data_IF_525683454589
#
_entry.id   IF_525683454589
#
_cell.length_a   1.000
_cell.length_b   1.000
_cell.length_c   1.000
_cell.angle_alpha   90.00
_cell.angle_beta   90.00
_cell.angle_gamma   90.00
#
_symmetry.space_group_name_H-M   'P 1'
#
loop_
_entity.id
_entity.type
_entity.pdbx_description
1 polymer ?
#
# COMPACT_ATOMS: atom_id res chain seq x y z
N UNK A 1 11.84 -2.52 8.91
CA UNK A 1 12.08 -2.93 10.65
C UNK A 1 10.62 -4.00 10.66
N UNK A 2 11.01 -5.45 10.44
CA UNK A 2 9.81 -6.60 9.97
C UNK A 2 9.75 -6.65 12.11
N UNK A 3 8.38 -6.80 12.27
CA UNK A 3 8.07 -7.27 13.44
C UNK A 3 7.03 -8.51 13.37
N UNK A 4 7.47 -9.59 13.66
CA UNK A 4 6.67 -10.65 14.23
C UNK A 4 6.05 -11.20 15.20
N UNK A 5 5.35 -10.55 15.62
CA UNK A 5 5.12 -11.12 17.01
C UNK A 5 3.58 -11.40 17.20
N UNK A 6 2.87 -12.31 17.01
CA UNK A 6 1.81 -13.65 17.52
C UNK A 6 1.80 -14.35 17.38
N UNK A 7 1.44 -15.41 18.39
CA UNK A 7 0.88 -16.93 18.00
C UNK A 7 0.12 -17.33 16.96
N UNK A 8 -0.91 -16.50 16.88
CA UNK A 8 -1.71 -16.86 15.87
C UNK A 8 -1.76 -15.74 14.58
N UNK A 9 -0.86 -16.07 13.42
CA UNK A 9 -0.84 -14.65 12.52
C UNK A 9 -2.21 -14.94 12.00
N UNK A 10 -3.26 -14.53 11.93
CA UNK A 10 -4.44 -13.98 11.16
C UNK A 10 -3.29 -13.39 10.18
N UNK A 11 -3.71 -13.20 8.33
CA UNK A 11 -3.11 -12.62 7.33
C UNK A 11 -2.92 -10.94 7.67
N UNK A 12 -1.89 -10.94 8.02
CA UNK A 12 -1.99 -9.16 8.41
C UNK A 12 -0.40 -8.61 7.75
N UNK A 13 -0.61 -8.77 6.08
CA UNK A 13 0.52 -8.10 5.77
C UNK A 13 0.69 -6.39 5.70
N UNK A 14 1.24 -6.04 6.27
CA UNK A 14 1.73 -4.61 5.99
C UNK A 14 3.27 -4.09 5.79
N UNK A 15 3.07 -2.80 5.42
CA UNK A 15 4.54 -2.37 4.41
C UNK A 15 4.96 -1.79 5.57
N UNK A 16 6.34 -1.08 5.56
CA UNK A 16 7.10 0.13 6.07
C UNK A 16 7.85 0.62 4.74
N UNK A 17 6.95 2.06 4.45
CA UNK A 17 7.93 2.84 4.00
C UNK A 17 8.59 3.81 4.25
N UNK A 18 9.89 4.06 4.36
CA UNK A 18 10.52 4.95 4.89
C UNK A 18 10.08 6.19 3.26
N UNK A 19 10.11 7.43 3.32
CA UNK A 19 9.36 8.42 2.33
C UNK A 19 10.68 9.76 3.01
N UNK A 20 11.55 10.22 2.63
CA UNK A 20 12.29 11.26 2.55
C UNK A 20 11.36 12.21 3.20
N UNK A 21 11.71 13.81 3.96
CA UNK A 21 10.64 14.49 3.88
C UNK A 21 11.10 15.87 3.10
N UNK A 22 10.71 15.42 1.48
CA UNK A 22 11.11 16.77 0.49
C UNK A 22 10.95 15.97 -0.93
N UNK A 23 11.05 16.50 -1.45
CA UNK A 23 11.12 16.09 -3.26
C UNK A 23 12.13 16.94 -3.67
N UNK A 24 13.31 15.74 -4.39
CA UNK A 24 13.78 16.58 -5.69
C UNK A 24 13.66 16.78 -6.72
N UNK A 25 14.05 17.97 -7.37
CA UNK A 25 13.52 18.73 -8.29
C UNK A 25 14.35 17.99 -9.55
N UNK A 26 13.04 17.70 -10.77
CA UNK A 26 13.26 17.40 -11.99
C UNK A 26 14.48 17.79 -12.42
N UNK A 27 15.37 18.56 -12.24
CA UNK A 27 16.61 18.49 -13.19
C UNK A 27 17.58 17.99 -11.45
N UNK A 28 17.02 17.57 -10.70
CA UNK A 28 18.11 17.09 -9.86
C UNK A 28 19.28 18.19 -8.89
N UNK A 29 19.15 19.24 -9.07
CA UNK A 29 19.85 20.12 -8.73
C UNK A 29 19.48 20.76 -7.24
N UNK A 30 18.32 20.23 -6.67
CA UNK A 30 17.25 21.73 -5.66
C UNK A 30 16.50 20.41 -5.26
N UNK A 31 16.65 20.68 -3.38
CA UNK A 31 15.94 20.03 -2.81
C UNK A 31 14.61 20.29 -1.88
N UNK A 32 13.52 19.94 -2.52
CA UNK A 32 12.50 20.88 -2.06
C UNK A 32 11.45 20.50 -0.41
N UNK A 33 11.84 21.09 0.55
CA UNK A 33 11.63 20.22 1.72
C UNK A 33 9.85 20.00 2.03
N UNK A 34 9.53 18.88 2.67
CA UNK A 34 8.08 18.75 2.86
C UNK A 34 7.54 19.70 4.09
N UNK A 35 6.18 19.83 4.69
CA UNK A 35 6.20 20.89 5.72
C UNK A 35 6.14 19.80 6.93
N UNK A 36 6.76 20.50 7.97
CA UNK A 36 7.12 19.83 8.90
C UNK A 36 6.07 18.77 9.20
N UNK A 37 4.95 18.36 9.43
CA UNK A 37 3.71 17.63 10.06
C UNK A 37 2.83 17.03 8.98
N UNK A 38 3.58 17.30 7.72
CA UNK A 38 2.56 17.04 6.69
C UNK A 38 3.49 16.67 5.28
N UNK A 39 3.55 15.30 4.78
CA UNK A 39 3.68 15.05 3.25
C UNK A 39 2.51 14.36 2.81
N UNK A 40 1.81 14.03 2.69
CA UNK A 40 0.55 13.21 1.98
C UNK A 40 -0.77 13.28 3.08
N UNK A 41 -2.24 13.80 2.63
CA UNK A 41 -3.44 13.06 2.99
C UNK A 41 -3.28 12.01 2.95
N UNK A 42 -3.46 11.04 4.35
CA UNK A 42 -3.64 9.48 4.32
C UNK A 42 -5.06 8.83 3.52
N UNK A 43 -5.61 9.61 3.41
CA UNK A 43 -7.40 9.51 2.48
C UNK A 43 -6.56 8.96 1.22
N UNK A 44 -6.08 9.82 0.38
CA UNK A 44 -5.00 10.42 -0.80
C UNK A 44 -4.50 8.90 -0.72
N UNK A 45 -3.46 8.57 -0.37
CA UNK A 45 -2.75 7.54 -0.44
C UNK A 45 -3.29 6.11 -0.09
N UNK A 46 -4.10 6.03 0.57
CA UNK A 46 -5.28 4.86 0.84
C UNK A 46 -5.80 4.86 -0.80
N UNK A 47 -6.26 6.10 -0.96
CA UNK A 47 -7.15 5.58 -3.02
C UNK A 47 -6.22 5.45 -3.94
N UNK A 48 -5.00 5.80 -3.83
CA UNK A 48 -3.71 5.43 -4.85
C UNK A 48 -3.44 4.23 -4.52
N UNK A 49 -2.94 3.91 -3.84
CA UNK A 49 -1.99 2.15 -3.04
C UNK A 49 -3.39 1.44 -3.79
N UNK A 50 -4.62 1.35 -3.21
CA UNK A 50 -5.65 -0.02 -3.78
C UNK A 50 -6.15 0.92 -5.17
N UNK A 51 -5.87 1.56 -5.59
CA UNK A 51 -6.33 2.20 -7.63
C UNK A 51 -4.47 1.25 -7.73
N UNK A 52 -3.18 0.98 -7.31
CA UNK A 52 -2.05 0.45 -7.82
C UNK A 52 -2.80 -1.03 -8.06
N UNK A 53 -2.99 -1.74 -6.71
CA UNK A 53 -2.94 -2.95 -6.25
C UNK A 53 -4.04 -3.23 -6.58
N UNK A 54 -5.45 -2.86 -6.83
CA UNK A 54 -6.33 -3.49 -8.08
C UNK A 54 -5.87 -3.80 -9.41
N UNK A 55 -4.99 -2.61 -10.13
CA UNK A 55 -4.69 -3.10 -11.13
C UNK A 55 -3.67 -4.21 -11.48
N UNK A 56 -2.72 -4.22 -10.69
CA UNK A 56 -1.66 -5.54 -10.53
C UNK A 56 -2.33 -6.53 -10.61
N UNK A 57 -3.46 -6.63 -9.41
CA UNK A 57 -4.58 -8.17 -9.38
C UNK A 57 -5.58 -8.14 -10.62
N UNK A 58 -5.86 -7.09 -11.72
CA UNK A 58 -6.63 -7.24 -12.99
C UNK A 58 -5.62 -8.16 -13.88
N UNK A 59 -4.24 -7.14 -14.03
CA UNK A 59 -3.13 -7.49 -14.62
C UNK A 59 -2.54 -9.16 -14.44
N UNK A 60 -2.41 -9.48 -13.44
CA UNK A 60 -1.90 -10.86 -12.88
C UNK A 60 -2.93 -12.08 -13.19
N UNK A 61 -4.50 -11.71 -13.10
CA UNK A 61 -5.57 -12.31 -13.55
C UNK A 61 -5.49 -12.38 -14.67
N UNK A 62 -5.68 -11.85 -15.71
CA UNK A 62 -5.78 -12.14 -17.09
C UNK A 62 -4.61 -12.63 -17.63
N UNK A 63 -3.61 -12.54 -16.90
CA UNK A 63 -2.30 -13.29 -17.58
C UNK A 63 -2.53 -14.66 -17.25
N UNK A 64 -3.36 -14.99 -16.31
CA UNK A 64 -3.40 -16.65 -15.47
C UNK A 64 -2.50 -16.22 -14.46
N UNK A 65 -1.60 -15.83 -13.98
CA UNK A 65 -0.75 -15.79 -13.10
C UNK A 65 -0.99 -16.40 -11.50
N UNK A 66 -2.52 -15.83 -11.22
CA UNK A 66 -2.87 -15.86 -10.10
C UNK A 66 -3.72 -17.67 -9.60
N UNK A 67 -2.93 -18.29 -8.95
CA UNK A 67 -3.73 -19.48 -8.35
C UNK A 67 -4.88 -18.91 -7.13
N UNK A 68 -5.61 -19.81 -7.18
CA UNK A 68 -7.16 -19.95 -6.07
C UNK A 68 -6.99 -21.34 -6.09
N UNK A 69 -6.29 -21.75 -4.74
CA UNK A 69 -6.57 -23.20 -4.33
C UNK A 69 -7.37 -23.12 -3.16
N UNK A 70 -8.05 -24.36 -2.51
CA UNK A 70 -9.13 -24.22 -2.11
C UNK A 70 -10.39 -23.56 -1.92
N UNK A 71 -10.45 -23.10 -1.30
CA UNK A 71 -11.85 -22.38 -0.72
C UNK A 71 -11.56 -21.08 -1.78
N UNK A 72 -10.12 -20.37 -1.84
CA UNK A 72 -10.16 -19.45 -3.27
C UNK A 72 -10.75 -19.92 -4.24
N UNK A 73 -11.23 -21.02 -4.57
CA UNK A 73 -11.32 -21.35 -6.39
C UNK A 73 -12.55 -20.89 -6.40
N UNK A 74 -13.48 -20.11 -5.91
CA UNK A 74 -14.60 -19.30 -6.38
C UNK A 74 -14.34 -18.52 -6.86
N UNK A 75 -13.13 -17.70 -6.68
CA UNK A 75 -12.48 -16.70 -7.36
C UNK A 75 -11.75 -17.04 -8.81
N UNK A 76 -11.32 -17.90 -9.22
CA UNK A 76 -10.85 -18.28 -9.99
C UNK A 76 -11.82 -17.55 -11.23
N UNK A 77 -12.90 -17.73 -11.33
CA UNK A 77 -14.07 -17.37 -12.32
C UNK A 77 -14.30 -15.93 -12.39
N UNK A 78 -14.36 -15.45 -13.88
CA UNK A 78 -14.32 -13.85 -13.81
C UNK A 78 -15.60 -13.14 -13.26
N UNK A 79 -16.67 -14.17 -12.94
CA UNK A 79 -17.69 -13.73 -12.33
C UNK A 79 -17.75 -13.53 -10.73
N UNK A 80 -16.21 -14.36 -9.95
CA UNK A 80 -15.86 -14.91 -8.71
C UNK A 80 -14.94 -13.41 -8.42
N UNK A 81 -14.19 -13.38 -9.81
CA UNK A 81 -13.36 -12.53 -9.02
C UNK A 81 -13.41 -10.85 -9.63
N UNK A 82 -14.44 -10.44 -10.25
CA UNK A 82 -15.05 -9.68 -10.15
C UNK A 82 -15.75 -9.12 -9.19
N UNK A 83 -16.67 -10.12 -8.63
CA UNK A 83 -17.19 -10.07 -7.01
C UNK A 83 -15.87 -9.69 -5.62
N UNK A 84 -15.07 -10.62 -5.76
CA UNK A 84 -13.43 -9.95 -4.96
C UNK A 84 -13.36 -8.75 -5.27
N UNK A 85 -13.16 -8.12 -6.47
CA UNK A 85 -12.51 -6.59 -6.57
C UNK A 85 -13.42 -6.11 -6.41
N UNK A 86 -14.53 -5.88 -6.38
CA UNK A 86 -15.84 -4.72 -6.05
C UNK A 86 -15.93 -5.18 -4.33
N UNK A 87 -15.89 -6.43 -3.62
CA UNK A 87 -15.69 -6.02 -2.29
C UNK A 87 -14.70 -5.40 -1.80
N UNK A 88 -12.76 -5.86 -2.74
CA UNK A 88 -12.02 -4.78 -2.01
C UNK A 88 -12.29 -3.35 -2.16
N UNK A 89 -12.83 -2.76 -3.56
CA UNK A 89 -13.11 -1.51 -3.71
C UNK A 89 -14.35 -1.05 -2.64
N UNK A 90 -15.23 -1.11 -2.18
CA UNK A 90 -15.57 -1.20 -1.09
C UNK A 90 -15.34 -0.93 0.69
N UNK A 91 -14.05 -2.15 0.54
CA UNK A 91 -13.48 -2.13 1.85
C UNK A 91 -12.96 -1.01 2.36
N UNK A 92 -13.35 -0.44 3.66
CA UNK A 92 -12.95 0.73 4.10
C UNK A 92 -11.17 0.37 4.44
N UNK A 93 -10.75 0.84 3.94
CA UNK A 93 -9.18 1.03 5.05
C UNK A 93 -8.78 1.91 5.83
N UNK A 94 -9.30 1.20 7.22
CA UNK A 94 -9.02 2.21 8.53
C UNK A 94 -7.18 2.99 9.05
N UNK A 95 -6.59 1.85 8.60
CA UNK A 95 -5.01 2.28 8.50
C UNK A 95 -4.24 1.88 7.70
N UNK A 96 -3.76 2.82 6.44
CA UNK A 96 -2.62 2.64 5.75
C UNK A 96 -1.59 3.45 6.28
N UNK A 97 -1.37 4.26 6.71
CA UNK A 97 -0.35 5.25 7.37
C UNK A 97 -0.24 5.27 8.03
N UNK A 98 1.16 4.69 9.80
CA UNK A 98 1.39 6.13 10.86
C UNK A 98 2.76 6.51 10.16
N UNK A 99 2.66 7.90 9.53
CA UNK A 99 3.97 8.33 9.39
C UNK A 99 4.52 9.02 10.60
N UNK A 100 5.46 8.03 10.81
CA UNK A 100 6.78 8.40 11.93
C UNK A 100 8.06 9.56 10.89
N UNK A 101 7.96 10.58 11.28
CA UNK A 101 9.03 11.40 10.45
C UNK A 101 10.11 11.25 11.02
N UNK A 102 11.47 10.32 11.27
CA UNK A 102 12.72 10.35 11.45
C UNK A 102 13.05 11.71 11.28
N UNK A 103 13.75 12.34 11.88
CA UNK A 103 15.12 13.29 12.02
C UNK A 103 15.99 12.71 12.41
N UNK A 104 17.39 13.18 11.72
CA UNK A 104 18.34 13.12 12.16
C UNK A 104 18.68 14.21 12.97
N UNK A 105 19.60 14.08 14.50
CA UNK A 105 19.83 14.80 15.18
C UNK A 105 20.15 16.09 14.26
N UNK A 106 20.13 17.23 14.76
CA UNK A 106 20.83 18.87 14.01
C UNK A 106 21.89 18.49 14.88
N UNK A 107 23.04 18.45 14.06
CA UNK A 107 24.32 18.63 13.96
C UNK A 107 25.04 19.98 14.92
N UNK A 108 26.10 19.92 15.58
CA UNK A 108 26.20 20.96 16.28
C UNK A 108 26.17 22.12 15.71
#
# INVERSE_FOLDING_TARGET
>A
MLHTWTQTIPDHFHLHCLVPGGVLSNNKETWTLSKKNYLFRTQSMVKAFKTIYIKGLRELYEAGELKFPGETAKHGTSTGFNRLIKTIKKKEVVRLCKITLFRPPKGP
#
